data_IF_036936436474
#
_entry.id   IF_036936436474
#
_cell.length_a   1.000
_cell.length_b   1.000
_cell.length_c   1.000
_cell.angle_alpha   90.00
_cell.angle_beta   90.00
_cell.angle_gamma   90.00
#
_symmetry.space_group_name_H-M   'P 1'
#
loop_
_entity.id
_entity.type
_entity.pdbx_description
1 polymer ?
#
# COMPACT_ATOMS: atom_id res chain seq x y z
N UNK A 1 -36.92 -46.51 11.70
CA UNK A 1 -36.39 -45.81 10.72
C UNK A 1 -36.72 -44.67 11.10
N UNK A 2 -36.15 -43.92 10.77
CA UNK A 2 -35.83 -42.02 11.52
C UNK A 2 -35.69 -41.28 10.45
N UNK A 3 -36.86 -40.52 10.15
CA UNK A 3 -36.43 -39.74 9.04
C UNK A 3 -35.64 -38.54 9.23
N UNK A 4 -34.36 -38.38 8.95
CA UNK A 4 -33.55 -37.38 9.31
C UNK A 4 -34.27 -36.03 8.31
N UNK A 5 -34.24 -35.14 8.94
CA UNK A 5 -34.79 -34.01 8.58
C UNK A 5 -34.31 -32.87 7.98
N UNK A 6 -34.00 -33.02 6.59
CA UNK A 6 -33.23 -32.03 5.74
C UNK A 6 -33.52 -30.62 6.17
N UNK A 7 -31.37 -30.35 6.69
CA UNK A 7 -32.14 -29.22 6.86
C UNK A 7 -32.00 -28.00 5.74
N UNK A 8 -33.07 -27.09 5.71
CA UNK A 8 -33.29 -26.50 4.27
C UNK A 8 -31.73 -25.83 3.30
N UNK A 9 -32.03 -26.08 2.13
CA UNK A 9 -30.97 -25.54 1.48
C UNK A 9 -31.01 -24.28 1.42
N UNK A 10 -31.60 -23.29 2.09
CA UNK A 10 -31.03 -21.83 2.89
C UNK A 10 -30.25 -21.40 3.27
N UNK A 11 -30.04 -22.32 4.09
CA UNK A 11 -28.76 -22.91 5.00
C UNK A 11 -27.56 -22.94 4.50
N UNK A 12 -27.23 -23.91 3.40
CA UNK A 12 -26.13 -23.97 2.67
C UNK A 12 -25.95 -23.25 1.59
N UNK A 13 -27.00 -22.35 1.26
CA UNK A 13 -27.07 -20.99 0.21
C UNK A 13 -26.18 -19.74 0.67
N UNK A 14 -26.55 -19.85 2.21
CA UNK A 14 -25.92 -18.46 3.56
C UNK A 14 -24.09 -19.18 3.35
N UNK A 15 -23.75 -20.31 3.55
CA UNK A 15 -22.32 -20.59 3.85
C UNK A 15 -21.48 -20.84 2.60
N UNK A 16 -22.36 -20.65 1.33
CA UNK A 16 -21.09 -20.72 -0.36
C UNK A 16 -20.50 -18.98 -0.10
N UNK A 17 -20.80 -18.34 0.51
CA UNK A 17 -20.67 -17.02 0.31
C UNK A 17 -19.20 -16.54 1.36
N UNK A 18 -19.00 -17.76 1.96
CA UNK A 18 -17.50 -17.34 2.79
C UNK A 18 -16.75 -18.47 2.18
N UNK A 19 -15.65 -17.45 1.45
CA UNK A 19 -14.53 -18.13 1.17
C UNK A 19 -13.41 -19.01 1.95
N UNK A 20 -13.10 -20.43 1.71
CA UNK A 20 -12.34 -20.83 2.80
C UNK A 20 -11.43 -19.90 3.20
N UNK A 21 -10.78 -19.75 3.97
CA UNK A 21 -9.08 -19.48 4.26
C UNK A 21 -8.51 -20.14 3.80
N UNK A 22 -7.78 -19.09 3.21
CA UNK A 22 -6.12 -20.28 2.57
C UNK A 22 -5.17 -20.29 3.79
N UNK A 23 -4.22 -21.65 3.49
CA UNK A 23 -2.98 -21.99 5.14
C UNK A 23 -2.79 -20.63 5.12
N UNK A 24 -2.55 -20.74 6.66
CA UNK A 24 -2.44 -19.57 7.47
C UNK A 24 -3.07 -17.95 7.37
N UNK A 25 -4.64 -18.45 7.31
CA UNK A 25 -5.57 -17.40 7.24
C UNK A 25 -5.89 -17.13 8.28
N UNK A 26 -6.62 -16.67 9.40
CA UNK A 26 -7.71 -16.37 10.20
C UNK A 26 -8.02 -15.45 10.73
N UNK A 27 -9.33 -15.43 11.04
CA UNK A 27 -10.09 -14.91 11.57
C UNK A 27 -9.88 -14.02 12.51
N UNK A 28 -9.51 -12.61 12.81
CA UNK A 28 -8.81 -11.99 13.86
C UNK A 28 -10.01 -10.32 14.00
N UNK A 29 -9.89 -10.44 15.52
CA UNK A 29 -10.60 -9.05 15.78
C UNK A 29 -10.25 -7.54 15.55
N UNK A 30 -11.02 -7.15 14.85
CA UNK A 30 -10.58 -5.72 14.00
C UNK A 30 -10.23 -4.73 15.71
N UNK A 31 -10.63 -5.07 17.04
CA UNK A 31 -10.10 -4.37 17.61
C UNK A 31 -8.83 -4.66 18.23
N UNK A 32 -8.23 -6.16 18.03
CA UNK A 32 -6.73 -6.40 18.07
C UNK A 32 -5.43 -5.83 16.73
N UNK A 33 -6.52 -5.86 16.09
CA UNK A 33 -5.76 -4.90 15.20
C UNK A 33 -4.90 -3.11 15.26
N UNK A 34 -3.80 -2.90 15.06
CA UNK A 34 -3.28 -1.61 15.08
C UNK A 34 -2.52 -1.35 13.98
N UNK A 35 -2.83 -0.35 13.77
CA UNK A 35 -1.93 0.48 12.16
C UNK A 35 -0.66 0.48 12.54
N UNK A 36 0.30 0.31 11.62
CA UNK A 36 1.79 0.68 12.08
C UNK A 36 1.73 2.39 12.02
N UNK A 37 2.39 3.08 12.67
CA UNK A 37 2.89 4.41 12.36
C UNK A 37 3.81 5.02 11.57
N UNK A 38 4.40 4.06 11.31
CA UNK A 38 5.35 4.60 10.29
C UNK A 38 4.99 4.84 9.07
N UNK A 39 3.53 4.12 8.38
CA UNK A 39 2.46 3.79 7.06
C UNK A 39 2.77 5.24 6.73
N UNK A 40 3.57 5.53 5.35
CA UNK A 40 3.43 6.86 4.37
C UNK A 40 2.51 7.56 4.12
N UNK A 41 0.99 6.70 3.89
CA UNK A 41 -0.22 7.24 3.67
C UNK A 41 -0.97 7.66 4.73
N UNK A 42 -1.40 9.08 4.68
CA UNK A 42 -2.14 10.02 5.61
C UNK A 42 -3.93 10.02 4.91
N UNK A 43 -3.47 10.16 3.68
CA UNK A 43 -4.79 10.90 3.08
C UNK A 43 -5.48 9.44 2.21
N UNK A 44 -6.78 9.78 2.22
CA UNK A 44 -7.59 8.72 1.24
C UNK A 44 -8.49 9.70 1.12
N UNK A 45 -8.87 8.77 -0.45
CA UNK A 45 -9.86 9.79 -1.37
C UNK A 45 -11.08 9.01 -0.61
N UNK A 46 -12.00 10.31 0.04
CA UNK A 46 -13.42 9.76 0.58
C UNK A 46 -14.26 9.09 -0.23
N UNK A 47 -14.50 9.00 -1.84
CA UNK A 47 -15.07 8.53 -2.60
C UNK A 47 -14.55 6.83 -3.03
N UNK A 48 -13.06 6.86 -2.95
CA UNK A 48 -12.86 5.64 -3.12
C UNK A 48 -12.48 4.93 -1.63
N UNK A 49 -12.83 5.26 -0.92
CA UNK A 49 -13.28 5.11 0.75
C UNK A 49 -14.35 4.43 0.61
N UNK A 50 -15.51 5.08 0.31
CA UNK A 50 -17.00 4.86 0.84
C UNK A 50 -16.94 3.74 -0.41
N UNK A 51 -16.59 3.21 -1.49
CA UNK A 51 -16.90 2.29 -2.27
C UNK A 51 -16.39 1.01 -2.15
N UNK A 52 -15.49 1.17 -1.09
CA UNK A 52 -14.40 0.16 -0.10
C UNK A 52 -15.47 -0.36 0.36
N UNK A 53 -15.91 0.32 1.61
CA UNK A 53 -17.19 0.27 2.52
C UNK A 53 -18.44 -0.25 2.10
N UNK A 54 -18.87 -0.18 1.13
CA UNK A 54 -19.68 -0.40 0.12
C UNK A 54 -19.42 -1.99 0.07
N UNK A 55 -18.51 -2.39 -0.86
CA UNK A 55 -17.94 -3.89 -1.12
C UNK A 55 -17.76 -4.72 -0.36
N UNK A 56 -17.28 -4.21 1.00
CA UNK A 56 -16.85 -4.62 2.45
C UNK A 56 -18.12 -4.70 2.99
N UNK A 57 -19.11 -4.63 3.14
CA UNK A 57 -20.67 -4.48 3.55
C UNK A 57 -21.03 -6.06 2.66
N UNK A 58 -21.30 -5.81 1.47
CA UNK A 58 -21.90 -6.41 0.50
C UNK A 58 -20.99 -8.37 0.49
N UNK A 59 -19.86 -7.97 0.46
CA UNK A 59 -18.87 -9.43 0.27
C UNK A 59 -17.93 -9.62 1.45
N UNK A 60 -17.71 -8.74 2.42
CA UNK A 60 -16.63 -9.28 3.55
C UNK A 60 -15.29 -8.54 2.83
N UNK A 61 -14.24 -8.50 3.87
CA UNK A 61 -13.08 -8.67 3.59
C UNK A 61 -12.47 -9.78 2.62
N UNK A 62 -12.36 -10.00 1.01
CA UNK A 62 -11.89 -10.64 0.11
C UNK A 62 -10.41 -11.03 0.26
N UNK A 63 -9.46 -9.99 0.34
CA UNK A 63 -8.08 -10.59 0.49
C UNK A 63 -7.65 -10.10 1.68
N UNK A 64 -7.15 -10.69 2.61
CA UNK A 64 -6.63 -10.94 4.05
C UNK A 64 -5.46 -9.38 4.18
N UNK A 65 -5.57 -9.06 5.34
CA UNK A 65 -5.09 -8.06 6.21
C UNK A 65 -3.10 -8.86 6.18
N UNK A 66 -2.15 -8.55 6.03
CA UNK A 66 -1.01 -8.53 6.31
C UNK A 66 -0.59 -7.77 7.96
N UNK A 67 -0.39 -8.66 8.71
CA UNK A 67 0.22 -8.20 10.00
C UNK A 67 1.11 -8.86 11.00
N UNK A 68 1.91 -8.61 12.01
CA UNK A 68 2.63 -9.29 12.83
C UNK A 68 2.29 -9.38 14.29
N UNK A 69 3.12 -10.13 15.07
CA UNK A 69 2.40 -9.94 16.30
C UNK A 69 3.26 -8.96 17.02
N UNK A 70 2.30 -7.81 17.54
CA UNK A 70 2.76 -6.74 18.51
C UNK A 70 2.29 -6.67 19.92
N UNK A 71 2.86 -6.94 21.03
CA UNK A 71 2.24 -7.44 22.41
C UNK A 71 1.20 -7.93 22.28
N UNK A 72 -0.06 -7.84 22.75
CA UNK A 72 -0.98 -8.06 23.13
C UNK A 72 -2.19 -8.67 22.00
N UNK A 73 -1.75 -8.15 20.59
CA UNK A 73 -2.48 -7.75 19.60
C UNK A 73 -1.56 -8.25 18.65
N UNK A 74 -1.98 -7.21 17.57
CA UNK A 74 -1.43 -7.32 15.85
C UNK A 74 -1.03 -5.76 15.29
N UNK A 75 0.53 -5.63 14.66
CA UNK A 75 0.37 -3.95 13.96
C UNK A 75 0.04 -4.56 12.37
N UNK A 76 -0.59 -3.94 11.60
CA UNK A 76 -1.00 -3.96 10.00
C UNK A 76 0.17 -3.57 9.61
N UNK A 77 1.30 -4.86 8.86
CA UNK A 77 1.91 -4.38 7.63
C UNK A 77 1.57 -3.87 6.34
N UNK A 78 0.46 -4.66 5.68
CA UNK A 78 -0.53 -4.46 4.93
C UNK A 78 -1.95 -4.33 4.90
N UNK A 79 -2.28 -3.65 3.88
CA UNK A 79 -4.12 -3.48 4.31
C UNK A 79 -4.67 -2.64 5.22
N UNK A 80 -4.17 -1.85 5.49
CA UNK A 80 -4.80 -0.55 6.30
C UNK A 80 -6.56 -0.01 6.23
N UNK A 81 -6.64 0.31 4.45
CA UNK A 81 -7.80 0.20 4.26
C UNK A 81 -8.78 -0.40 4.59
N UNK A 82 -8.23 -1.13 4.38
CA UNK A 82 -9.65 -2.65 4.44
C UNK A 82 -9.62 -2.68 5.72
N UNK A 83 -8.76 -2.56 6.55
CA UNK A 83 -9.09 -2.80 8.22
C UNK A 83 -9.87 -1.49 8.52
N UNK A 84 -9.86 -0.24 8.39
CA UNK A 84 -10.28 0.75 8.31
C UNK A 84 -11.69 0.77 7.99
N UNK A 85 -12.26 0.34 6.72
CA UNK A 85 -13.34 0.10 6.18
C UNK A 85 -14.30 -1.17 6.44
N UNK A 86 -13.35 -2.05 7.07
CA UNK A 86 -13.80 -3.19 7.71
C UNK A 86 -14.64 -2.52 9.39
N UNK A 87 -13.83 -1.78 9.89
CA UNK A 87 -14.41 -1.03 11.37
C UNK A 87 -15.71 -0.18 10.84
N UNK A 88 -15.68 0.85 9.53
CA UNK A 88 -17.22 1.40 9.52
C UNK A 88 -17.81 0.47 8.50
N UNK A 89 -17.68 -0.60 8.18
CA UNK A 89 -18.37 -1.25 7.76
C UNK A 89 -19.49 -2.48 8.85
N UNK A 90 -19.06 -1.98 10.12
CA UNK A 90 -19.43 -2.69 11.27
C UNK A 90 -19.09 -4.29 11.46
N UNK A 91 -18.09 -4.74 10.74
CA UNK A 91 -17.28 -5.90 10.85
C UNK A 91 -16.54 -6.36 12.36
N UNK A 92 -17.07 -7.44 12.86
CA UNK A 92 -16.15 -7.29 13.96
C UNK A 92 -14.79 -8.54 13.99
N UNK A 93 -14.71 -9.16 13.03
CA UNK A 93 -13.33 -9.90 12.41
C UNK A 93 -13.39 -9.75 10.94
N UNK A 94 -11.93 -9.88 10.52
CA UNK A 94 -11.21 -9.67 9.60
C UNK A 94 -10.18 -10.84 9.20
N UNK A 95 -9.66 -11.07 8.15
CA UNK A 95 -9.23 -12.03 7.48
C UNK A 95 -7.92 -11.53 7.52
N UNK A 96 -6.84 -12.05 8.27
CA UNK A 96 -5.42 -12.40 8.54
C UNK A 96 -4.57 -13.29 8.07
N UNK A 97 -3.62 -12.87 7.64
CA UNK A 97 -2.34 -13.25 7.41
C UNK A 97 -1.30 -12.80 8.58
N UNK A 98 -0.16 -13.59 9.36
CA UNK A 98 0.26 -13.24 10.41
C UNK A 98 1.78 -13.65 10.16
N UNK A 99 2.69 -12.32 9.75
CA UNK A 99 4.16 -12.82 9.53
C UNK A 99 5.19 -12.71 10.82
N UNK A 100 5.78 -13.47 11.07
CA UNK A 100 6.93 -13.43 11.95
C UNK A 100 8.18 -12.75 11.31
N UNK A 101 8.00 -10.61 11.84
CA UNK A 101 9.12 -10.35 11.12
C UNK A 101 9.57 -9.20 11.90
N UNK A 102 10.62 -8.81 11.87
CA UNK A 102 11.39 -7.44 12.34
C UNK A 102 10.44 -6.62 12.42
N UNK A 103 10.67 -5.29 12.96
CA UNK A 103 10.20 -3.77 12.65
C UNK A 103 10.83 -3.56 11.30
N UNK A 104 12.57 -3.85 10.72
CA UNK A 104 13.17 -3.16 9.49
C UNK A 104 11.96 -4.39 8.92
N UNK A 105 11.88 -5.60 8.63
CA UNK A 105 11.01 -6.37 7.89
C UNK A 105 10.10 -6.38 7.27
N UNK A 106 9.22 -5.40 8.53
CA UNK A 106 7.72 -5.13 8.54
C UNK A 106 7.78 -3.71 7.66
N UNK A 107 8.64 -3.21 8.11
CA UNK A 107 8.79 -1.84 7.35
C UNK A 107 9.03 -1.74 5.62
N UNK A 108 10.05 -2.88 5.60
CA UNK A 108 10.38 -3.28 3.98
C UNK A 108 8.90 -3.60 2.87
N UNK A 109 8.53 -4.71 3.56
CA UNK A 109 6.57 -5.05 3.36
C UNK A 109 6.52 -4.03 2.74
N UNK A 110 5.78 -3.31 3.96
CA UNK A 110 5.03 -2.24 3.71
C UNK A 110 5.23 -0.89 2.48
N UNK A 111 6.72 -0.74 2.33
CA UNK A 111 6.83 -0.28 1.55
C UNK A 111 7.31 -0.99 -0.20
N UNK A 112 7.79 -1.91 -0.11
CA UNK A 112 7.35 -2.59 -1.62
C UNK A 112 6.17 -2.76 -1.66
N UNK A 113 5.02 -3.41 -0.91
CA UNK A 113 4.07 -3.27 -1.28
C UNK A 113 3.26 -1.62 -1.94
N UNK A 114 3.58 -0.63 -1.17
CA UNK A 114 3.32 0.31 -1.84
C UNK A 114 4.03 0.94 -2.89
N UNK A 115 5.05 0.71 -3.10
CA UNK A 115 5.51 0.78 -4.94
C UNK A 115 4.81 -0.27 -5.76
N UNK A 116 4.57 -1.03 -5.59
CA UNK A 116 3.59 -1.65 -6.09
C UNK A 116 2.06 -1.05 -6.77
N UNK A 117 1.38 -0.02 -6.02
CA UNK A 117 0.80 0.28 -6.82
C UNK A 117 0.92 1.51 -7.76
N UNK A 118 -0.41 1.33 -8.81
CA UNK A 118 0.19 2.01 -10.36
C UNK A 118 -0.55 3.60 -10.16
N UNK A 119 -1.02 4.14 -8.69
CA UNK A 119 -1.12 5.63 -8.54
C UNK A 119 -0.22 6.28 -7.86
N UNK A 120 0.91 6.44 -7.58
CA UNK A 120 1.98 7.15 -6.62
C UNK A 120 2.49 7.84 -7.40
N UNK A 121 2.51 8.94 -7.06
CA UNK A 121 3.38 10.35 -7.79
C UNK A 121 4.52 10.40 -7.84
N UNK A 122 5.89 10.15 -9.04
CA UNK A 122 7.12 10.12 -9.48
C UNK A 122 7.87 10.51 -8.17
N UNK A 123 7.53 11.27 -7.63
CA UNK A 123 8.33 11.83 -6.21
C UNK A 123 8.32 11.15 -4.84
N UNK A 124 7.27 10.20 -4.67
CA UNK A 124 6.53 9.56 -3.67
C UNK A 124 7.89 8.39 -3.96
N UNK A 125 7.58 7.59 -5.43
CA UNK A 125 8.31 6.21 -5.89
C UNK A 125 9.63 6.85 -5.64
N UNK A 126 10.49 8.19 -5.90
CA UNK A 126 11.85 8.06 -5.98
C UNK A 126 12.25 8.01 -4.22
N UNK A 127 11.07 8.86 -3.59
CA UNK A 127 11.70 8.55 -2.02
C UNK A 127 11.63 7.20 -1.72
N UNK A 128 10.62 6.29 -1.80
CA UNK A 128 10.84 5.07 -0.93
C UNK A 128 11.92 4.32 -1.92
N UNK A 129 12.49 4.69 -3.05
CA UNK A 129 13.25 3.84 -3.38
C UNK A 129 14.73 4.81 -2.64
N UNK A 130 15.05 5.76 -2.11
CA UNK A 130 15.70 5.99 -1.62
C UNK A 130 15.84 5.34 -0.30
N UNK A 131 14.86 5.05 0.57
CA UNK A 131 14.98 4.74 1.72
C UNK A 131 15.07 3.19 1.99
N UNK A 132 14.82 2.16 0.61
CA UNK A 132 15.38 0.93 0.44
C UNK A 132 16.82 1.20 0.08
N UNK A 133 17.27 2.23 -0.25
CA UNK A 133 19.22 2.39 -0.46
C UNK A 133 20.03 2.82 0.83
N UNK A 134 18.84 3.20 1.70
CA UNK A 134 19.81 4.44 2.65
C UNK A 134 19.58 3.52 4.09
N UNK A 135 18.30 3.24 4.07
CA UNK A 135 17.84 2.65 5.25
C UNK A 135 18.04 0.84 5.44
N UNK A 136 17.87 0.40 4.19
CA UNK A 136 18.07 -1.01 4.16
C UNK A 136 19.41 -1.78 3.45
N UNK A 137 20.30 -0.62 3.33
CA UNK A 137 21.43 -1.00 2.10
C UNK A 137 21.38 -2.19 0.92
N UNK A 138 20.22 -1.37 0.07
CA UNK A 138 19.66 -2.32 -1.26
C UNK A 138 20.90 -1.50 -2.33
N UNK A 139 21.27 -1.69 -3.07
CA UNK A 139 21.96 -1.31 -4.84
C UNK A 139 20.26 -0.93 -5.61
N UNK A 140 20.67 -0.18 -6.28
CA UNK A 140 19.57 0.03 -6.96
C UNK A 140 19.44 -1.00 -8.05
N UNK A 141 19.98 -2.28 -8.12
CA UNK A 141 19.54 -3.34 -8.95
C UNK A 141 18.90 -4.13 -7.85
N UNK A 142 19.37 -4.54 -6.51
CA UNK A 142 18.21 -4.78 -6.30
C UNK A 142 16.98 -4.01 -6.09
N UNK A 143 16.61 -3.10 -5.77
CA UNK A 143 15.50 -2.40 -5.70
C UNK A 143 14.62 -2.77 -6.78
N UNK A 144 15.45 -2.48 -7.90
CA UNK A 144 14.94 -2.58 -9.64
C UNK A 144 13.79 -4.37 -9.55
N UNK A 145 15.33 -4.95 -9.37
CA UNK A 145 14.56 -6.55 -8.89
C UNK A 145 13.44 -6.71 -7.92
N UNK A 146 13.16 -6.17 -6.79
CA UNK A 146 12.50 -6.12 -5.60
C UNK A 146 10.91 -5.84 -6.31
N UNK A 147 10.97 -4.65 -7.15
CA UNK A 147 10.00 -3.38 -7.61
C UNK A 147 9.27 -4.61 -9.16
N UNK A 148 9.72 -5.04 -9.66
CA UNK A 148 9.84 -5.47 -11.14
C UNK A 148 9.99 -4.40 -11.96
N UNK A 149 10.92 -3.89 -11.74
CA UNK A 149 11.49 -2.42 -12.64
C UNK A 149 12.61 -2.76 -13.70
N UNK A 150 13.65 -1.67 -14.19
CA UNK A 150 14.83 -1.92 -14.76
C UNK A 150 15.48 -0.97 -14.19
N UNK A 151 17.01 -1.14 -13.41
CA UNK A 151 17.99 -0.67 -12.56
C UNK A 151 17.63 1.33 -13.49
N UNK A 152 17.75 1.35 -14.38
CA UNK A 152 17.42 2.70 -15.28
C UNK A 152 16.00 3.42 -14.50
N UNK A 153 15.01 2.66 -14.70
CA UNK A 153 14.08 3.37 -14.28
C UNK A 153 14.09 3.80 -12.65
N UNK A 154 14.69 2.96 -11.84
CA UNK A 154 15.27 3.64 -10.37
C UNK A 154 16.28 4.87 -10.01
N UNK A 155 17.27 4.84 -11.63
CA UNK A 155 18.06 5.76 -11.14
C UNK A 155 17.42 6.68 -11.17
N UNK A 156 16.57 6.75 -12.20
CA UNK A 156 16.06 8.36 -13.37
C UNK A 156 14.99 8.95 -11.92
N UNK A 157 14.35 7.85 -11.58
CA UNK A 157 13.27 8.40 -10.21
C UNK A 157 14.50 8.89 -9.08
N UNK A 158 15.46 8.48 -9.14
CA UNK A 158 16.29 9.51 -7.74
C UNK A 158 16.68 10.23 -8.15
N UNK A 159 17.11 10.39 -9.42
CA UNK A 159 17.58 11.90 -9.93
C UNK A 159 16.71 13.03 -9.65
N UNK A 160 15.03 12.65 -9.54
CA UNK A 160 14.33 13.29 -9.64
C UNK A 160 14.23 14.27 -7.96
N UNK A 161 14.73 13.44 -7.09
CA UNK A 161 14.77 13.99 -5.51
C UNK A 161 16.10 15.22 -5.93
N UNK A 162 16.84 15.38 -7.09
CA UNK A 162 17.75 16.11 -6.86
C UNK A 162 17.45 17.71 -7.99
N UNK A 163 15.49 17.83 -7.85
CA UNK A 163 15.16 19.00 -8.65
C UNK A 163 14.98 19.92 -7.43
N UNK A 164 14.67 21.35 -7.98
CA UNK A 164 14.49 22.46 -7.06
C UNK A 164 13.15 22.20 -6.59
N UNK A 165 13.32 22.43 -5.04
CA UNK A 165 11.42 22.80 -4.33
C UNK A 165 10.43 23.00 -5.40
N UNK A 166 10.41 24.08 -6.13
CA UNK A 166 9.62 24.75 -7.04
C UNK A 166 9.18 23.53 -8.58
N UNK A 167 10.42 23.05 -8.42
CA UNK A 167 10.09 21.98 -9.62
C UNK A 167 9.56 20.75 -9.23
N UNK A 168 9.97 20.48 -7.61
CA UNK A 168 9.03 19.19 -7.12
C UNK A 168 7.49 19.28 -7.29
N UNK A 169 7.33 20.89 -6.34
CA UNK A 169 5.88 20.92 -6.46
C UNK A 169 4.98 21.20 -7.97
N UNK A 170 5.60 21.85 -8.65
CA UNK A 170 4.87 21.83 -10.52
C UNK A 170 4.94 20.03 -10.40
N UNK A 171 5.98 18.93 -10.19
CA UNK A 171 5.84 17.70 -10.90
C UNK A 171 4.59 17.40 -9.66
N UNK A 172 4.65 17.29 -8.17
CA UNK A 172 3.60 16.74 -7.03
C UNK A 172 2.16 17.05 -8.00
N UNK A 173 2.25 18.40 -8.65
CA UNK A 173 0.79 18.85 -8.85
C UNK A 173 0.61 18.30 -10.47
N UNK A 174 1.12 17.47 -11.06
CA UNK A 174 1.27 17.19 -12.16
C UNK A 174 0.89 18.31 -13.39
N UNK A 175 1.87 19.93 -13.08
CA UNK A 175 1.99 20.69 -14.23
C UNK A 175 2.95 20.44 -14.87
N UNK A 176 4.08 19.88 -14.92
CA UNK A 176 5.38 18.75 -15.57
C UNK A 176 5.12 17.19 -15.52
N UNK A 177 5.83 16.81 -16.38
CA UNK A 177 5.71 15.27 -16.35
C UNK A 177 7.27 14.94 -16.18
N UNK A 178 7.51 13.69 -15.46
CA UNK A 178 8.41 12.70 -15.19
C UNK A 178 9.35 12.99 -16.33
N UNK A 179 8.77 13.18 -17.36
CA UNK A 179 10.19 13.51 -18.98
C UNK A 179 10.58 14.75 -18.47
N UNK A 180 9.38 16.16 -18.76
CA UNK A 180 9.98 17.11 -17.95
C UNK A 180 10.85 17.63 -17.60
N UNK A 181 10.72 16.75 -16.08
CA UNK A 181 11.70 17.08 -14.80
C UNK A 181 13.23 16.31 -15.11
N UNK A 182 13.06 15.50 -15.76
CA UNK A 182 14.58 14.88 -16.53
C UNK A 182 15.00 16.12 -17.48
N UNK A 183 14.32 16.61 -18.04
CA UNK A 183 15.08 18.20 -18.41
C UNK A 183 15.72 18.62 -17.92
N UNK A 184 14.54 19.20 -16.95
CA UNK A 184 14.97 19.82 -15.93
C UNK A 184 16.49 19.63 -15.53
N UNK A 185 16.76 18.23 -15.01
CA UNK A 185 18.19 17.82 -13.92
C UNK A 185 19.31 18.09 -14.72
N UNK A 186 19.03 18.50 -16.23
CA UNK A 186 20.17 18.73 -16.85
C UNK A 186 20.56 20.59 -16.95
N UNK A 187 19.99 20.98 -16.36
CA UNK A 187 20.11 22.19 -16.00
C UNK A 187 20.75 22.92 -14.92
N UNK A 188 22.11 22.78 -15.03
CA UNK A 188 22.19 23.21 -13.40
C UNK A 188 22.12 24.24 -12.67
N UNK A 189 21.64 25.51 -13.42
CA UNK A 189 21.27 26.67 -12.59
C UNK A 189 19.70 26.77 -12.24
N UNK A 190 19.56 26.60 -10.72
CA UNK A 190 18.34 26.56 -10.58
C UNK A 190 17.35 27.83 -10.62
N UNK A 191 17.89 29.36 -10.96
CA UNK A 191 17.75 30.30 -11.61
C UNK A 191 16.72 29.81 -13.16
N UNK A 192 17.60 29.42 -14.04
CA UNK A 192 17.07 29.12 -15.32
C UNK A 192 15.79 27.74 -15.21
N UNK A 193 16.15 27.00 -14.16
CA UNK A 193 15.29 26.00 -14.26
C UNK A 193 14.32 26.75 -13.40
N UNK A 194 14.08 27.57 -12.70
CA UNK A 194 12.59 28.55 -12.40
C UNK A 194 12.11 29.25 -13.70
N UNK A 195 12.81 29.83 -14.44
CA UNK A 195 12.40 30.37 -15.53
C UNK A 195 11.60 29.59 -16.26
N UNK A 196 12.37 28.06 -16.87
CA UNK A 196 11.44 27.32 -17.89
C UNK A 196 10.19 27.07 -17.01
N UNK A 197 10.25 26.98 -15.81
CA UNK A 197 8.80 26.08 -14.68
C UNK A 197 7.76 27.18 -15.26
N UNK A 198 7.74 28.43 -15.46
CA UNK A 198 6.87 29.60 -15.94
C UNK A 198 6.37 29.30 -17.35
N UNK A 199 7.15 29.25 -17.89
CA UNK A 199 6.78 28.96 -19.42
C UNK A 199 5.52 27.85 -19.60
#
# INVERSE_FOLDING_TARGET
VVKKGGLGKGLEALLRDVRPLDAGEFLCEVSLLRPNPLQPRKEWDPQAMQELIDSIKEKGVLQPILVRPKGDGYEIIAGERRWRAAIEAGLDKVPVIVKEVSDKEALELALVENLQRQDLNPLEEAEAYRVLIEEFGYTQQEVAQKVGKDRSTVANALRLLKLSPEAKEALRRGQISAGHARVLLSIEDPEQQRSLLRL
#
